data_IF_007864748078
#
_entry.id   IF_007864748078
#
_cell.length_a   1.000
_cell.length_b   1.000
_cell.length_c   1.000
_cell.angle_alpha   90.00
_cell.angle_beta   90.00
_cell.angle_gamma   90.00
#
_symmetry.space_group_name_H-M   'P 1'
#
loop_
_entity.id
_entity.type
_entity.pdbx_description
1 polymer ?
#
# COMPACT_ATOMS: atom_id res chain seq x y z
N UNK A 1 6.36 -8.29 14.59
CA UNK A 1 8.03 -8.52 14.42
C UNK A 1 8.77 -8.76 13.68
N UNK A 2 8.71 -9.77 12.65
CA UNK A 2 9.66 -9.58 11.31
C UNK A 2 9.68 -8.24 10.60
N UNK A 3 8.39 -8.04 9.78
CA UNK A 3 8.55 -6.63 9.53
C UNK A 3 8.96 -5.36 10.20
N UNK A 4 9.04 -5.55 11.22
CA UNK A 4 9.32 -4.25 12.34
C UNK A 4 10.74 -4.78 12.56
N UNK A 5 11.56 -5.50 12.57
CA UNK A 5 12.90 -5.75 12.83
C UNK A 5 13.55 -5.22 11.11
N UNK A 6 12.65 -5.49 9.63
CA UNK A 6 13.11 -5.35 8.27
C UNK A 6 12.99 -3.29 8.19
N UNK A 7 11.96 -3.12 9.06
CA UNK A 7 11.37 -1.46 9.06
C UNK A 7 12.70 -0.60 9.99
N UNK A 8 12.93 -1.36 11.03
CA UNK A 8 13.77 -0.60 11.92
C UNK A 8 15.98 -0.91 11.14
N UNK A 9 15.74 -2.24 10.62
CA UNK A 9 16.97 -2.40 10.64
C UNK A 9 17.46 -1.44 9.02
N UNK A 10 16.21 -1.70 7.44
CA UNK A 10 16.61 -0.80 6.64
C UNK A 10 15.53 0.26 6.36
N UNK A 11 14.98 1.49 7.22
CA UNK A 11 14.22 1.90 7.25
C UNK A 11 14.46 3.34 5.99
N UNK A 12 15.69 3.37 5.30
CA UNK A 12 15.40 3.84 3.95
C UNK A 12 15.16 3.13 2.66
N UNK A 13 15.14 2.03 2.85
CA UNK A 13 14.79 0.99 1.47
C UNK A 13 13.04 0.26 1.65
N UNK A 14 13.03 -0.08 3.07
CA UNK A 14 11.89 -0.69 3.73
C UNK A 14 10.95 0.35 4.80
N UNK A 15 9.70 0.41 3.96
CA UNK A 15 8.69 1.19 4.82
C UNK A 15 7.33 0.38 5.35
N UNK A 16 6.77 0.41 6.13
CA UNK A 16 5.63 -0.39 6.71
C UNK A 16 4.89 0.31 7.11
N UNK A 17 3.46 0.32 6.37
CA UNK A 17 2.11 1.12 7.12
C UNK A 17 0.88 0.38 6.81
N UNK A 18 0.12 -0.02 7.62
CA UNK A 18 -1.08 -0.75 8.14
C UNK A 18 -2.69 -0.04 8.41
N UNK A 19 -3.12 -0.45 7.95
CA UNK A 19 -4.65 -0.46 8.20
C UNK A 19 -5.19 -1.36 8.77
N UNK A 20 -6.09 -1.04 9.53
CA UNK A 20 -6.73 -1.60 10.47
C UNK A 20 -8.00 -1.49 10.10
N UNK A 21 -9.34 -1.98 9.92
CA UNK A 21 -10.66 -1.75 9.87
C UNK A 21 -11.10 -1.41 11.29
N UNK A 22 -10.79 -1.99 12.11
CA UNK A 22 -11.27 -2.31 13.81
C UNK A 22 -9.79 -1.72 14.30
N UNK A 23 -9.47 -0.79 14.55
CA UNK A 23 -7.96 -0.51 15.55
C UNK A 23 -8.24 -0.64 17.25
N UNK A 24 -7.03 -0.91 17.92
CA UNK A 24 -7.43 -0.62 18.99
C UNK A 24 -7.78 0.89 19.28
N UNK A 25 -7.78 1.32 20.58
CA UNK A 25 -7.87 2.44 21.38
C UNK A 25 -6.44 3.29 20.60
N UNK A 26 -5.09 2.52 20.56
CA UNK A 26 -3.81 3.20 20.40
C UNK A 26 -3.90 3.39 19.38
N UNK A 27 -3.84 3.99 17.83
CA UNK A 27 -3.31 3.42 17.07
C UNK A 27 -3.88 4.71 16.06
N UNK A 28 -2.00 4.61 15.56
CA UNK A 28 -1.55 5.91 14.30
C UNK A 28 -1.65 5.87 13.48
N UNK A 29 -1.68 4.87 12.55
CA UNK A 29 -1.26 4.12 11.14
C UNK A 29 -3.26 4.30 10.43
N UNK A 30 -3.40 3.63 9.45
CA UNK A 30 -4.41 3.93 8.83
C UNK A 30 -5.50 2.79 8.86
N UNK A 31 -6.70 3.30 8.94
CA UNK A 31 -8.22 3.07 9.16
C UNK A 31 -9.19 2.43 8.63
N UNK A 32 -10.01 1.82 8.38
CA UNK A 32 -10.61 1.18 7.34
C UNK A 32 -9.83 0.05 6.44
N UNK A 33 -10.74 0.56 5.04
CA UNK A 33 -9.94 -0.02 4.24
C UNK A 33 -8.98 0.88 3.56
N UNK A 34 -7.78 -0.10 2.95
CA UNK A 34 -6.82 1.29 1.70
C UNK A 34 -7.48 2.29 1.15
N UNK A 35 -7.39 3.69 1.12
CA UNK A 35 -7.60 4.42 0.73
C UNK A 35 -6.64 5.04 -1.01
N UNK A 36 -7.36 5.68 -1.40
CA UNK A 36 -6.35 6.83 -2.75
C UNK A 36 -5.40 7.31 -2.14
N UNK A 37 -5.62 8.13 -1.00
CA UNK A 37 -4.93 8.90 -0.10
C UNK A 37 -3.64 8.33 0.54
N UNK A 38 -3.99 7.22 1.02
CA UNK A 38 -3.06 5.95 1.30
C UNK A 38 -2.14 5.64 0.55
N UNK A 39 -2.33 5.67 -0.57
CA UNK A 39 -1.22 4.77 -1.67
C UNK A 39 -0.62 6.18 -1.93
N UNK A 40 -1.48 6.89 -1.96
CA UNK A 40 -0.69 8.45 -2.56
C UNK A 40 0.60 9.12 -1.73
N UNK A 41 -0.02 8.64 -0.77
CA UNK A 41 0.96 9.15 0.89
C UNK A 41 2.45 8.03 0.71
N UNK A 42 2.30 6.68 0.98
CA UNK A 42 2.67 5.83 1.24
C UNK A 42 3.33 5.03 -0.13
N UNK A 43 2.96 5.06 -0.81
CA UNK A 43 3.49 4.48 -2.48
C UNK A 43 4.34 5.83 -2.96
N UNK A 44 5.10 5.01 -3.79
CA UNK A 44 6.01 5.61 -5.00
C UNK A 44 4.93 6.51 -5.85
N UNK A 45 5.26 7.66 -6.37
CA UNK A 45 4.30 7.69 -7.47
C UNK A 45 4.53 7.38 -8.48
N UNK A 46 3.61 7.68 -9.64
CA UNK A 46 3.74 6.95 -11.22
C UNK A 46 4.96 7.37 -11.73
N UNK A 47 6.20 5.94 -12.01
CA UNK A 47 7.13 6.45 -12.95
C UNK A 47 7.36 5.17 -14.04
N UNK A 48 8.39 5.31 -14.37
CA UNK A 48 8.66 4.29 -15.52
C UNK A 48 8.81 2.73 -14.85
N UNK A 49 9.95 3.36 -13.63
CA UNK A 49 10.56 2.21 -12.98
C UNK A 49 9.99 1.74 -11.31
N UNK A 50 8.96 2.21 -11.80
CA UNK A 50 7.73 1.80 -10.00
C UNK A 50 6.69 0.61 -10.41
N UNK A 51 7.54 -0.45 -10.23
CA UNK A 51 6.14 -1.92 -9.95
C UNK A 51 5.12 -1.81 -8.85
N UNK A 52 3.55 -1.75 -8.72
CA UNK A 52 3.16 -1.62 -7.73
C UNK A 52 2.74 -3.31 -7.89
N UNK A 53 2.86 -4.27 -6.61
CA UNK A 53 2.28 -5.73 -6.32
C UNK A 53 0.93 -5.61 -5.19
N UNK A 54 0.10 -6.06 -5.78
CA UNK A 54 -0.91 -6.27 -4.65
C UNK A 54 -1.35 -7.86 -4.69
N UNK A 55 -1.54 -8.29 -3.77
CA UNK A 55 -2.25 -9.69 -3.04
C UNK A 55 -3.12 -9.25 -2.01
N UNK A 56 -4.28 -10.41 -2.19
CA UNK A 56 -5.45 -10.21 -1.22
C UNK A 56 -6.90 -10.78 -1.69
N UNK A 57 -7.84 -10.44 -0.78
CA UNK A 57 -9.11 -11.03 -1.57
C UNK A 57 -9.20 -10.06 -2.73
N UNK A 58 -10.31 -11.12 -3.61
CA UNK A 58 -10.63 -10.44 -4.85
C UNK A 58 -11.11 -9.10 -4.84
N UNK A 59 -12.46 -8.62 -3.85
CA UNK A 59 -12.90 -7.21 -3.82
C UNK A 59 -11.36 -6.38 -3.46
N UNK A 60 -10.72 -6.69 -2.41
CA UNK A 60 -9.53 -5.61 -1.95
C UNK A 60 -9.01 -5.30 -3.37
N UNK A 61 -8.58 -6.46 -4.25
CA UNK A 61 -7.66 -5.88 -5.38
C UNK A 61 -8.58 -5.06 -6.56
N UNK A 62 -9.21 -5.36 -6.77
CA UNK A 62 -10.39 -4.83 -7.28
C UNK A 62 -10.49 -3.21 -7.14
N UNK A 63 -10.68 -2.86 -5.75
CA UNK A 63 -10.64 -1.25 -5.23
C UNK A 63 -8.99 -0.89 -5.05
N UNK A 64 -8.61 -1.63 -4.87
CA UNK A 64 -6.41 -1.12 -4.95
C UNK A 64 -6.62 -0.59 -6.66
N UNK A 65 -6.80 -1.81 -7.72
CA UNK A 65 -6.61 -1.41 -9.47
C UNK A 65 -7.06 0.30 -9.33
N UNK A 66 -8.33 0.15 -8.73
CA UNK A 66 -9.39 1.13 -8.84
C UNK A 66 -8.91 2.87 -8.61
N UNK A 67 -7.73 2.80 -7.53
CA UNK A 67 -7.64 3.52 -6.73
C UNK A 67 -6.16 4.47 -7.69
N UNK A 68 -5.20 2.85 -7.85
CA UNK A 68 -4.58 3.22 -8.84
C UNK A 68 -4.50 3.54 -10.01
N UNK A 69 -5.30 3.23 -10.74
CA UNK A 69 -5.88 4.03 -12.05
C UNK A 69 -6.14 5.30 -11.87
N UNK A 70 -6.64 5.33 -10.98
CA UNK A 70 -6.90 6.73 -10.91
C UNK A 70 -6.43 7.97 -9.96
N UNK A 71 -4.99 7.45 -9.49
CA UNK A 71 -3.32 8.23 -9.06
C UNK A 71 -2.49 8.08 -10.90
N UNK A 72 -2.90 7.08 -11.71
CA UNK A 72 -2.02 7.34 -12.67
C UNK A 72 -1.41 6.58 -13.09
N UNK A 73 -1.00 5.24 -12.16
CA UNK A 73 -0.36 4.27 -12.65
C UNK A 73 -0.52 3.45 -13.67
N UNK A 74 0.37 3.31 -15.00
CA UNK A 74 -0.35 2.09 -16.02
C UNK A 74 -0.26 1.33 -15.71
N UNK A 75 -1.41 0.20 -16.54
CA UNK A 75 -1.57 -1.28 -16.43
C UNK A 75 -0.09 -1.82 -16.09
N UNK A 76 0.67 -1.28 -16.71
CA UNK A 76 2.39 -2.44 -16.61
C UNK A 76 3.02 -1.83 -15.70
N UNK A 77 2.72 -0.88 -14.58
CA UNK A 77 2.69 -0.62 -13.46
C UNK A 77 2.47 -1.75 -12.61
N UNK A 78 1.52 -2.56 -12.78
CA UNK A 78 0.70 -2.95 -11.86
C UNK A 78 0.52 -4.63 -12.19
N UNK A 79 1.12 -5.48 -10.80
CA UNK A 79 0.91 -6.88 -11.20
C UNK A 79 0.37 -7.40 -9.91
N UNK A 80 -0.62 -8.30 -10.52
CA UNK A 80 -1.55 -8.83 -8.72
C UNK A 80 -0.93 -10.32 -9.10
N UNK A 81 -1.16 -10.74 -7.88
CA UNK A 81 -0.02 -12.28 -7.69
C UNK A 81 -1.52 -13.09 -7.74
#
# INVERSE_FOLDING_TARGET
EELDGLARNYHERFKIYRVLNQPPEVWDEGVGFVSKEMIQTHCPAPASDIQILRCGPPPMNKAMAAHLDALGYAPEMQFQF
#
